data_IF_519352450120
#
_entry.id   IF_519352450120
#
_cell.length_a   1.000
_cell.length_b   1.000
_cell.length_c   1.000
_cell.angle_alpha   90.00
_cell.angle_beta   90.00
_cell.angle_gamma   90.00
#
_symmetry.space_group_name_H-M   'P 1'
#
loop_
_entity.id
_entity.type
_entity.pdbx_description
1 polymer ?
#
# COMPACT_ATOMS: atom_id res chain seq x y z
N UNK A 1 -21.83 -2.30 -1.53
CA UNK A 1 -20.31 -1.27 -1.25
C UNK A 1 -19.90 -1.72 -2.26
N UNK A 2 -18.81 -0.87 -2.64
CA UNK A 2 -17.66 -1.42 -3.13
C UNK A 2 -16.20 -1.07 -2.77
N UNK A 3 -15.30 -1.92 -2.67
CA UNK A 3 -14.12 -1.72 -2.19
C UNK A 3 -13.07 -2.22 -3.10
N UNK A 4 -11.41 -1.55 -2.96
CA UNK A 4 -10.21 -2.29 -3.61
C UNK A 4 -10.12 -2.82 -2.17
N UNK A 5 -9.60 -3.94 -3.12
CA UNK A 5 -8.75 -4.97 -1.56
C UNK A 5 -7.11 -5.11 -2.42
N UNK A 6 -5.69 -5.14 -1.85
CA UNK A 6 -4.68 -5.55 -1.77
C UNK A 6 -4.42 -6.72 -2.09
N UNK A 7 -3.54 -6.81 -3.30
CA UNK A 7 -3.33 -8.34 -3.07
C UNK A 7 -2.02 -8.14 -3.90
N UNK A 8 -0.75 -9.05 -2.79
CA UNK A 8 0.56 -8.98 -3.24
C UNK A 8 1.21 -10.38 -3.88
N UNK A 9 1.63 -10.11 -5.09
CA UNK A 9 2.12 -11.56 -6.01
C UNK A 9 3.73 -11.37 -5.72
N UNK A 10 4.34 -11.77 -5.30
CA UNK A 10 5.71 -11.86 -5.89
C UNK A 10 6.54 -10.10 -5.92
N UNK A 11 6.66 -9.99 -4.85
CA UNK A 11 6.68 -8.91 -4.46
C UNK A 11 5.44 -6.83 -5.12
N UNK A 12 4.65 -7.37 -6.24
CA UNK A 12 4.17 -6.48 -6.59
C UNK A 12 2.71 -6.66 -5.72
N UNK A 13 2.62 -5.12 -5.60
CA UNK A 13 0.83 -4.67 -5.56
C UNK A 13 0.06 -4.63 -6.70
N UNK A 14 -1.30 -5.27 -6.32
CA UNK A 14 -2.55 -5.23 -7.36
C UNK A 14 -3.82 -4.83 -6.20
N UNK A 15 -4.43 -3.87 -7.10
CA UNK A 15 -5.94 -3.68 -6.31
C UNK A 15 -7.03 -4.63 -6.78
N UNK A 16 -7.36 -4.88 -6.62
CA UNK A 16 -8.60 -6.17 -6.77
C UNK A 16 -9.93 -5.28 -6.50
N UNK A 17 -11.09 -5.44 -7.15
CA UNK A 17 -12.14 -4.45 -6.60
C UNK A 17 -13.24 -5.99 -6.35
N UNK A 18 -13.33 -5.96 -5.17
CA UNK A 18 -14.48 -6.75 -4.43
C UNK A 18 -16.11 -5.45 -3.96
N UNK A 19 -16.73 -5.86 -4.32
CA UNK A 19 -18.23 -5.84 -3.71
C UNK A 19 -18.80 -6.83 -2.79
N UNK A 20 -18.88 -5.92 -1.74
CA UNK A 20 -19.87 -6.39 -0.54
C UNK A 20 -21.48 -6.18 -0.31
N UNK A 21 -22.38 -7.25 -0.30
CA UNK A 21 -23.93 -6.75 -0.03
C UNK A 21 -23.84 -7.81 1.20
N UNK A 22 -24.79 -6.99 2.18
CA UNK A 22 -25.25 -6.99 3.46
C UNK A 22 -26.47 -7.23 3.43
N UNK A 23 -27.07 -8.58 3.83
CA UNK A 23 -28.75 -8.90 3.62
C UNK A 23 -28.83 -9.80 4.78
N UNK A 24 -29.86 -9.83 5.50
CA UNK A 24 -30.70 -10.72 6.06
C UNK A 24 -29.84 -11.03 7.39
N UNK A 25 -28.29 -10.97 7.77
CA UNK A 25 -27.46 -11.11 8.67
C UNK A 25 -26.23 -12.11 7.73
N UNK A 26 -26.30 -12.03 6.70
CA UNK A 26 -25.52 -12.69 5.65
C UNK A 26 -24.50 -10.97 4.76
N UNK A 27 -22.97 -11.75 5.04
CA UNK A 27 -22.56 -10.92 4.01
C UNK A 27 -21.95 -12.13 2.93
N UNK A 28 -22.82 -11.16 1.51
CA UNK A 28 -22.31 -11.43 0.07
C UNK A 28 -20.81 -10.98 -0.44
N UNK A 29 -19.74 -11.19 -0.70
CA UNK A 29 -18.87 -10.61 -1.44
C UNK A 29 -18.30 -11.56 -2.96
N UNK A 30 -18.38 -10.43 -3.85
CA UNK A 30 -17.99 -10.56 -5.33
C UNK A 30 -16.59 -10.19 -5.97
N UNK A 31 -15.83 -11.15 -6.26
CA UNK A 31 -14.52 -10.87 -6.71
C UNK A 31 -13.99 -11.76 -7.75
N UNK A 32 -12.70 -11.40 -8.48
CA UNK A 32 -12.33 -12.09 -9.37
C UNK A 32 -11.61 -12.94 -8.85
N UNK A 33 -10.67 -12.39 -8.21
CA UNK A 33 -9.48 -13.04 -7.56
C UNK A 33 -9.40 -14.14 -6.27
N UNK A 34 -9.20 -14.27 -5.81
CA UNK A 34 -8.74 -15.20 -4.49
C UNK A 34 -7.80 -13.97 -3.92
N UNK A 35 -7.86 -13.30 -2.67
CA UNK A 35 -7.67 -12.75 -1.72
C UNK A 35 -6.77 -13.47 -0.26
N UNK A 36 -5.72 -12.89 -0.22
CA UNK A 36 -4.99 -13.80 1.21
C UNK A 36 -6.05 -13.11 2.24
N UNK A 37 -6.40 -11.90 2.46
CA UNK A 37 -7.15 -11.46 3.55
C UNK A 37 -8.64 -12.24 3.81
N UNK A 38 -9.01 -12.84 2.77
CA UNK A 38 -10.54 -13.85 2.97
C UNK A 38 -10.17 -15.07 3.06
N UNK A 39 -8.98 -15.56 2.48
CA UNK A 39 -8.37 -16.97 3.48
C UNK A 39 -7.87 -16.94 4.95
N UNK A 40 -6.87 -16.13 5.09
CA UNK A 40 -6.73 -15.59 6.48
C UNK A 40 -7.75 -15.79 7.28
N UNK A 41 -8.88 -15.15 7.06
CA UNK A 41 -10.16 -14.38 7.80
C UNK A 41 -11.25 -16.50 7.89
N UNK A 42 -11.15 -16.67 6.68
CA UNK A 42 -12.00 -17.80 6.70
C UNK A 42 -11.23 -18.65 8.02
N UNK A 43 -9.96 -18.88 8.19
CA UNK A 43 -8.72 -19.98 9.13
C UNK A 43 -9.13 -19.68 10.08
N UNK A 44 -9.43 -17.93 10.55
CA UNK A 44 -9.57 -17.62 11.87
C UNK A 44 -10.94 -17.95 12.30
N UNK A 45 -11.95 -17.96 11.42
CA UNK A 45 -13.38 -18.09 12.65
C UNK A 45 -13.62 -19.60 12.43
N UNK A 46 -12.89 -20.51 11.68
CA UNK A 46 -12.92 -21.56 11.88
C UNK A 46 -11.76 -21.97 13.21
N UNK A 47 -10.96 -21.79 13.83
CA UNK A 47 -9.67 -22.29 14.08
C UNK A 47 -10.06 -21.14 16.22
N UNK A 48 -10.93 -20.31 15.71
CA UNK A 48 -11.30 -19.40 16.97
C UNK A 48 -12.69 -19.20 17.37
N UNK A 49 -13.65 -20.15 18.31
CA UNK A 49 -15.01 -20.02 18.04
C UNK A 49 -15.57 -18.38 18.68
N UNK A 50 -16.41 -18.25 18.11
CA UNK A 50 -16.49 -16.68 19.02
C UNK A 50 -16.09 -15.46 18.18
N UNK A 51 -14.97 -15.35 17.39
CA UNK A 51 -14.13 -14.76 16.67
C UNK A 51 -14.80 -13.76 15.92
N UNK A 52 -15.74 -14.28 15.49
CA UNK A 52 -16.73 -13.16 14.23
C UNK A 52 -18.17 -13.60 15.21
N UNK A 53 -19.13 -12.28 15.27
CA UNK A 53 -19.91 -12.51 15.79
C UNK A 53 -20.97 -12.57 14.94
N UNK A 54 -20.83 -11.85 13.99
CA UNK A 54 -21.97 -11.37 13.12
C UNK A 54 -21.55 -10.97 11.72
N UNK A 55 -22.52 -10.61 10.30
CA UNK A 55 -21.73 -10.44 9.17
C UNK A 55 -21.37 -8.78 9.51
N UNK A 56 -21.26 -8.18 10.28
CA UNK A 56 -20.62 -6.66 10.50
C UNK A 56 -19.20 -6.72 10.61
N UNK A 57 -18.87 -7.49 12.11
CA UNK A 57 -18.02 -7.72 12.45
C UNK A 57 -16.47 -8.43 11.43
N UNK A 58 -17.17 -9.59 10.60
CA UNK A 58 -16.68 -10.06 9.42
C UNK A 58 -15.99 -9.17 8.42
N UNK A 59 -17.08 -8.15 7.96
CA UNK A 59 -16.56 -7.08 7.21
C UNK A 59 -15.66 -6.23 7.72
N UNK A 60 -15.61 -5.77 8.92
CA UNK A 60 -14.81 -4.81 9.65
C UNK A 60 -13.28 -5.57 9.76
N UNK A 61 -13.71 -7.12 10.00
CA UNK A 61 -11.97 -7.54 10.12
C UNK A 61 -11.52 -7.84 8.71
N UNK A 62 -12.07 -8.01 7.65
CA UNK A 62 -11.55 -7.92 6.61
C UNK A 62 -10.76 -6.89 6.10
N UNK A 63 -11.69 -5.49 6.36
CA UNK A 63 -11.13 -3.91 6.07
C UNK A 63 -9.63 -4.05 7.20
N UNK A 64 -10.06 -4.51 8.42
CA UNK A 64 -8.52 -4.44 8.97
C UNK A 64 -7.23 -4.81 9.12
N UNK A 65 -7.76 -6.41 8.07
CA UNK A 65 -6.53 -7.30 7.69
C UNK A 65 -6.04 -6.74 6.59
N UNK A 66 -6.86 -6.06 5.75
CA UNK A 66 -6.22 -5.13 4.35
C UNK A 66 -5.75 -4.38 4.92
N UNK A 67 -6.07 -2.99 5.86
CA UNK A 67 -5.39 -2.23 5.96
C UNK A 67 -3.72 -2.85 6.68
N UNK A 68 -3.88 -3.72 7.42
CA UNK A 68 -2.55 -4.50 7.86
C UNK A 68 -1.44 -4.53 6.92
N UNK A 69 -1.91 -5.51 5.55
CA UNK A 69 -1.43 -5.65 4.48
C UNK A 69 -0.79 -4.47 4.00
N UNK A 70 -2.03 -3.80 3.75
CA UNK A 70 -1.43 -2.13 3.06
C UNK A 70 -0.33 -1.83 3.96
N UNK A 71 0.03 -1.80 5.17
CA UNK A 71 0.72 -1.41 6.47
C UNK A 71 2.55 -2.68 5.74
N UNK A 72 2.15 -3.54 5.68
CA UNK A 72 3.52 -4.26 5.61
C UNK A 72 4.00 -3.96 4.24
N UNK A 73 3.36 -3.95 3.43
CA UNK A 73 3.64 -3.19 1.73
C UNK A 73 4.49 -2.27 1.90
N UNK A 74 3.81 -1.26 3.11
CA UNK A 74 4.87 0.12 2.56
C UNK A 74 5.99 -0.05 3.54
N UNK A 75 5.80 -0.86 4.68
CA UNK A 75 7.65 -1.25 5.07
C UNK A 75 8.15 -1.95 4.00
N UNK A 76 7.97 -2.91 3.33
CA UNK A 76 8.84 -3.42 1.99
C UNK A 76 8.94 -2.67 0.86
N UNK A 77 8.47 -1.27 0.69
CA UNK A 77 8.83 -0.29 -0.28
C UNK A 77 9.67 0.70 0.56
N UNK A 78 9.76 0.90 2.02
CA UNK A 78 10.79 1.68 2.74
C UNK A 78 11.64 0.70 2.54
N UNK A 79 11.78 -0.57 2.69
CA UNK A 79 13.26 -1.38 2.79
C UNK A 79 13.65 -1.15 1.75
N UNK A 80 13.26 -1.43 0.58
CA UNK A 80 13.73 -1.07 -0.89
C UNK A 80 14.36 0.11 -1.28
N UNK A 81 13.38 1.29 -0.74
CA UNK A 81 14.25 2.72 -0.77
C UNK A 81 15.61 3.11 -0.20
N UNK A 82 15.38 2.30 0.89
CA UNK A 82 16.56 2.45 1.92
C UNK A 82 17.57 1.64 1.08
N UNK A 83 17.64 0.42 -0.09
CA UNK A 83 18.97 0.18 -0.68
C UNK A 83 19.20 0.55 -1.53
N UNK A 84 17.73 1.10 -2.40
CA UNK A 84 18.26 2.43 -3.78
C UNK A 84 19.56 3.66 -3.00
N UNK A 85 18.81 3.99 -1.92
CA UNK A 85 19.44 5.31 -1.15
C UNK A 85 20.96 5.00 -1.20
N UNK A 86 21.04 3.89 -0.55
CA UNK A 86 22.83 3.21 0.01
C UNK A 86 23.55 3.06 -1.14
N UNK A 87 22.66 2.74 -2.39
CA UNK A 87 23.92 2.79 -3.78
C UNK A 87 23.76 3.88 -4.70
N UNK A 88 22.56 4.66 -4.43
CA UNK A 88 22.53 6.42 -5.09
C UNK A 88 23.78 7.17 -4.23
N UNK A 89 23.74 6.81 -3.32
CA UNK A 89 24.97 7.54 -2.35
C UNK A 89 26.46 7.13 -2.42
N UNK A 90 26.63 5.61 -2.86
CA UNK A 90 27.84 4.91 -3.09
C UNK A 90 28.41 6.08 -4.47
N UNK A 91 30.10 5.87 -4.35
CA UNK A 91 30.76 6.64 -5.29
C UNK A 91 30.71 6.96 -6.53
N UNK A 92 30.21 5.99 -7.26
CA UNK A 92 30.53 5.98 -8.89
C UNK A 92 29.34 5.21 -9.07
N UNK A 93 28.65 5.77 -9.69
CA UNK A 93 27.17 5.09 -10.04
C UNK A 93 27.27 5.27 -11.71
N UNK A 94 27.16 4.38 -12.95
CA UNK A 94 27.06 4.73 -14.50
C UNK A 94 25.87 5.18 -14.68
N UNK A 95 25.91 5.38 -15.52
CA UNK A 95 24.65 5.98 -16.05
C UNK A 95 23.81 4.81 -16.18
N UNK A 96 24.23 3.18 -16.74
CA UNK A 96 23.38 2.44 -16.92
C UNK A 96 22.74 2.14 -15.56
N UNK A 97 23.38 1.99 -14.24
CA UNK A 97 22.84 2.11 -13.10
C UNK A 97 21.87 2.66 -12.66
N UNK A 98 22.40 4.24 -12.90
CA UNK A 98 21.11 4.95 -13.02
C UNK A 98 19.94 5.05 -13.69
N UNK A 99 20.10 4.24 -14.59
CA UNK A 99 18.67 3.97 -15.58
C UNK A 99 17.69 3.33 -14.77
N UNK A 100 18.89 1.97 -14.41
CA UNK A 100 17.91 0.65 -13.35
C UNK A 100 17.66 1.59 -12.21
N UNK A 101 18.68 2.09 -11.38
CA UNK A 101 17.72 2.89 -10.12
C UNK A 101 16.23 3.82 -10.35
N UNK A 102 16.50 4.37 -11.35
CA UNK A 102 15.38 5.28 -11.50
C UNK A 102 14.25 4.26 -11.89
N UNK A 103 14.34 3.01 -12.99
CA UNK A 103 13.21 1.99 -12.90
C UNK A 103 12.58 1.80 -11.54
N UNK A 104 13.31 1.33 -10.78
CA UNK A 104 13.54 0.81 -9.63
C UNK A 104 12.55 2.06 -8.33
N UNK A 105 12.81 2.92 -8.66
CA UNK A 105 12.46 4.24 -8.05
C UNK A 105 10.44 4.71 -8.85
N UNK A 106 10.70 4.20 -9.72
CA UNK A 106 9.37 4.33 -10.39
C UNK A 106 8.38 2.94 -10.01
N UNK A 107 8.73 2.16 -9.76
CA UNK A 107 7.80 1.19 -9.77
C UNK A 107 7.19 1.12 -8.11
N UNK A 108 8.33 1.60 -7.22
CA UNK A 108 7.82 1.97 -6.03
C UNK A 108 6.78 3.10 -5.57
N UNK A 109 7.27 4.02 -6.53
CA UNK A 109 6.16 5.10 -6.70
C UNK A 109 4.86 4.47 -6.97
N UNK A 110 4.70 3.98 -8.09
CA UNK A 110 3.30 3.47 -8.70
C UNK A 110 2.52 2.59 -7.17
N UNK A 111 3.64 1.66 -6.86
CA UNK A 111 3.01 0.64 -5.47
C UNK A 111 2.24 1.67 -4.41
N UNK A 112 3.10 2.31 -3.96
CA UNK A 112 2.71 3.32 -2.65
C UNK A 112 1.56 4.42 -3.10
N UNK A 113 1.34 5.09 -5.01
CA UNK A 113 -0.11 5.06 -4.99
C UNK A 113 -1.21 4.44 -4.84
N UNK A 114 -0.84 3.18 -5.03
CA UNK A 114 -2.08 2.05 -5.39
C UNK A 114 -1.95 1.95 -3.89
N UNK A 115 -1.25 1.88 -2.99
CA UNK A 115 -1.63 1.05 -1.73
C UNK A 115 -2.52 3.00 -0.95
N UNK A 116 -1.96 3.54 -1.28
CA UNK A 116 -2.73 5.37 -1.00
C UNK A 116 -3.96 5.21 -1.12
N UNK A 117 -4.67 4.50 -3.15
CA UNK A 117 -5.87 4.57 -3.01
C UNK A 117 -6.68 3.87 -2.48
N UNK A 118 -6.28 2.53 -2.29
CA UNK A 118 -6.53 1.38 -1.49
C UNK A 118 -6.88 2.07 -0.06
N UNK A 119 -6.31 2.63 0.52
CA UNK A 119 -6.45 2.51 2.09
C UNK A 119 -7.54 4.19 1.98
N UNK A 120 -7.42 4.84 1.04
CA UNK A 120 -8.74 5.85 1.00
C UNK A 120 -9.95 5.22 0.60
N UNK A 121 -10.32 4.11 -0.27
CA UNK A 121 -11.11 3.27 -0.79
C UNK A 121 -11.77 3.05 0.30
N UNK A 122 -11.52 2.36 1.48
CA UNK A 122 -11.50 1.81 2.85
C UNK A 122 -12.08 3.11 3.70
N UNK A 123 -11.58 3.63 3.68
CA UNK A 123 -11.71 5.01 4.78
C UNK A 123 -12.92 5.35 4.13
N UNK A 124 -13.62 5.85 2.56
CA UNK A 124 -14.91 6.39 2.65
C UNK A 124 -15.63 4.33 2.75
N UNK A 125 -15.63 3.50 2.25
CA UNK A 125 -16.20 2.76 2.81
C UNK A 125 -16.74 2.50 4.00
N UNK A 126 -15.70 2.56 5.25
CA UNK A 126 -15.94 2.62 6.73
C UNK A 126 -16.61 3.97 7.00
N UNK A 127 -16.40 5.28 6.29
CA UNK A 127 -17.44 5.98 6.24
C UNK A 127 -18.96 6.28 5.97
N UNK A 128 -18.97 5.21 5.52
CA UNK A 128 -19.90 5.25 4.69
C UNK A 128 -20.94 3.79 5.93
N UNK A 129 -20.34 3.04 6.08
CA UNK A 129 -20.62 2.21 7.11
C UNK A 129 -21.51 3.21 8.72
N UNK A 130 -20.42 3.62 9.02
CA UNK A 130 -20.73 4.40 9.97
C UNK A 130 -22.49 5.53 10.24
N UNK A 131 -22.32 5.90 8.84
CA UNK A 131 -23.50 6.60 8.86
C UNK A 131 -24.85 6.35 8.65
N UNK A 132 -24.77 5.09 8.04
CA UNK A 132 -25.57 4.16 8.17
C UNK A 132 -26.40 3.55 9.33
N UNK A 133 -26.08 3.78 10.18
CA UNK A 133 -26.75 3.00 11.68
C UNK A 133 -26.56 1.92 11.55
N UNK A 134 -25.82 1.41 11.25
CA UNK A 134 -25.76 -0.05 11.30
C UNK A 134 -24.79 -0.75 12.35
N UNK A 135 -24.18 -0.01 12.30
CA UNK A 135 -23.02 -0.73 13.89
C UNK A 135 -23.53 -0.49 15.13
N UNK A 136 -22.96 -1.50 15.50
CA UNK A 136 -23.20 -1.70 17.40
C UNK A 136 -22.53 -0.07 17.49
N UNK A 137 -21.88 -0.07 19.00
CA UNK A 137 -21.33 0.96 20.07
C UNK A 137 -20.30 -0.16 19.86
N UNK A 138 -19.86 -1.13 20.00
CA UNK A 138 -18.10 -1.73 19.68
C UNK A 138 -17.74 -1.77 18.31
N UNK A 139 -18.89 -1.79 17.30
CA UNK A 139 -18.80 -2.12 15.88
C UNK A 139 -17.78 -0.68 15.45
N UNK A 140 -18.28 0.28 15.86
CA UNK A 140 -18.08 1.60 15.71
C UNK A 140 -16.85 1.99 16.50
N UNK A 141 -16.30 1.52 17.31
CA UNK A 141 -15.36 1.41 18.29
C UNK A 141 -13.82 1.07 17.44
N UNK A 142 -14.12 -0.36 16.68
CA UNK A 142 -13.28 -1.12 15.81
C UNK A 142 -13.51 -0.35 14.54
N UNK A 143 -14.04 0.02 13.96
CA UNK A 143 -14.15 1.19 12.87
C UNK A 143 -13.04 2.55 12.86
N UNK A 144 -13.31 2.82 14.43
CA UNK A 144 -13.08 3.73 14.44
C UNK A 144 -10.98 3.62 14.87
N UNK A 145 -11.06 2.63 15.26
CA UNK A 145 -9.49 2.18 15.17
C UNK A 145 -8.93 1.76 13.77
N UNK A 146 -9.90 0.87 12.94
CA UNK A 146 -9.26 0.82 11.35
C UNK A 146 -8.76 2.27 10.85
N UNK A 147 -9.88 3.01 10.90
CA UNK A 147 -10.01 5.13 10.36
C UNK A 147 -8.88 5.36 11.04
N UNK A 148 -8.46 5.28 12.06
CA UNK A 148 -6.70 5.70 13.05
C UNK A 148 -5.60 5.21 12.38
N UNK A 149 -5.85 3.78 11.98
CA UNK A 149 -4.58 3.36 11.57
C UNK A 149 -4.15 3.60 10.18
N UNK A 150 -5.83 4.28 9.43
CA UNK A 150 -5.51 4.84 7.68
C UNK A 150 -4.62 5.70 7.67
N UNK A 151 -5.02 6.99 8.97
CA UNK A 151 -4.35 7.82 8.82
C UNK A 151 -3.14 8.18 9.07
N UNK A 152 -2.70 7.09 10.05
CA UNK A 152 -1.34 6.99 10.12
C UNK A 152 -0.75 6.20 9.28
N UNK A 153 -1.38 5.02 8.00
CA UNK A 153 -0.38 5.11 6.52
C UNK A 153 -0.64 5.91 5.74
N UNK A 154 -1.67 7.07 5.53
CA UNK A 154 -1.31 7.87 4.99
C UNK A 154 -0.76 9.24 5.18
N UNK A 155 -0.29 9.39 6.71
CA UNK A 155 1.00 10.01 6.73
C UNK A 155 2.23 9.13 6.38
N UNK A 156 2.63 7.74 6.26
CA UNK A 156 3.47 7.47 5.81
C UNK A 156 3.56 7.31 4.18
N UNK A 157 2.74 6.94 3.57
CA UNK A 157 2.44 7.05 2.07
C UNK A 157 3.02 8.52 1.31
N UNK A 158 2.80 9.65 2.64
CA UNK A 158 3.37 10.98 2.13
C UNK A 158 4.63 11.53 2.49
N UNK A 159 5.55 10.53 3.30
CA UNK A 159 6.59 10.21 3.52
C UNK A 159 7.45 9.35 2.16
N UNK A 160 6.90 8.17 2.45
CA UNK A 160 7.61 8.08 1.49
C UNK A 160 7.75 8.61 -0.17
N UNK A 161 6.55 9.20 -0.71
CA UNK A 161 6.75 10.27 -1.93
C UNK A 161 7.45 11.09 -1.68
N UNK A 162 7.80 11.63 -0.23
CA UNK A 162 8.89 12.78 -0.31
C UNK A 162 10.27 12.07 -0.57
N UNK A 163 10.42 10.64 0.46
CA UNK A 163 11.55 10.43 0.21
C UNK A 163 12.17 9.86 -1.45
N UNK A 164 10.95 9.18 -2.24
CA UNK A 164 11.18 8.82 -3.86
C UNK A 164 11.40 10.27 -4.13
N UNK A 165 11.10 11.08 -4.00
CA UNK A 165 11.28 12.09 -5.27
C UNK A 165 12.75 13.14 -4.60
N UNK A 166 12.67 13.14 -3.58
CA UNK A 166 14.50 12.91 -3.17
C UNK A 166 15.89 12.13 -3.94
N UNK A 167 15.23 10.85 -4.23
CA UNK A 167 16.07 9.39 -4.49
C UNK A 167 15.99 10.19 -5.85
N UNK A 168 15.18 10.52 -6.47
CA UNK A 168 14.62 10.71 -8.10
C UNK A 168 16.18 11.92 -8.20
N UNK A 169 15.42 13.12 -7.82
CA UNK A 169 16.60 13.96 -8.13
C UNK A 169 18.44 13.72 -8.03
N UNK A 170 18.19 13.05 -6.70
CA UNK A 170 19.53 12.60 -6.29
C UNK A 170 19.94 11.79 -7.36
N UNK A 171 19.63 11.30 -8.06
CA UNK A 171 19.82 10.34 -9.02
C UNK A 171 19.69 10.95 -10.10
N UNK A 172 19.33 11.88 -11.05
CA UNK A 172 19.31 12.47 -11.64
C UNK A 172 20.57 13.26 -11.67
N UNK A 173 20.93 14.01 -10.76
CA UNK A 173 21.76 14.46 -10.86
C UNK A 173 23.14 14.19 -10.36
N UNK A 174 23.82 12.91 -9.96
CA UNK A 174 24.72 11.97 -10.69
C UNK A 174 24.48 11.85 -12.34
N UNK A 175 23.43 11.62 -12.84
CA UNK A 175 23.74 11.65 -14.67
C UNK A 175 24.29 12.87 -14.75
N UNK A 176 23.52 13.95 -14.90
CA UNK A 176 24.37 15.31 -14.67
C UNK A 176 25.70 15.47 -14.47
N UNK A 177 26.02 15.21 -13.39
CA UNK A 177 27.80 15.15 -13.39
C UNK A 177 28.74 14.01 -14.04
N UNK A 178 27.58 12.88 -14.80
CA UNK A 178 28.58 12.13 -15.23
C UNK A 178 28.61 12.95 -16.98
N UNK A 179 27.78 13.48 -17.43
CA UNK A 179 27.12 14.14 -18.43
C UNK A 179 28.08 15.20 -18.42
N UNK A 180 28.76 16.27 -17.53
CA UNK A 180 29.38 16.92 -17.39
C UNK A 180 31.06 16.70 -17.67
N UNK A 181 31.48 15.68 -16.66
CA UNK A 181 33.19 15.44 -16.68
C UNK A 181 33.28 14.52 -18.39
N UNK A 182 32.06 14.04 -18.94
CA UNK A 182 32.65 13.30 -20.36
C UNK A 182 32.19 14.54 -21.36
N UNK A 183 31.82 15.66 -21.21
CA UNK A 183 32.04 17.01 -22.44
C UNK A 183 33.80 17.78 -21.81
N UNK A 184 33.49 18.01 -20.07
CA UNK A 184 35.28 18.39 -20.54
C UNK A 184 36.25 17.21 -20.45
N UNK A 185 36.38 16.18 -21.17
CA UNK A 185 37.00 15.14 -21.36
C UNK A 185 37.30 15.38 -22.63
N UNK A 186 35.82 15.29 -23.78
CA UNK A 186 36.28 16.14 -25.11
C UNK A 186 36.85 17.36 -25.49
N UNK A 187 36.48 18.36 -24.74
CA UNK A 187 36.75 19.48 -24.65
C UNK A 187 38.52 19.59 -24.43
N UNK A 188 39.40 19.00 -23.77
CA UNK A 188 40.77 19.11 -23.61
C UNK A 188 41.53 18.48 -24.58
N UNK A 189 41.03 18.21 -25.60
CA UNK A 189 41.96 18.06 -26.82
C UNK A 189 41.20 19.22 -28.19
#
# INVERSE_FOLDING_TARGET
>A
MHSNFLLEREGLSKSIPVAFILHGGILFSLRNEELSVFRLQRRRALTQPGYVTDCVDLLLDLYGADVEVSADSLENIYAKLGVVGRHVLSEAITDQEAAGILADIAEEEDQNGRIRSNILDTQRALSFLMRGRLLTADQIADAKQILRNIDSLNSHTAFLFDKINFLMDATIGFININQNKRVNQLTVF
#
